data_IF_947906419523
#
_entry.id   IF_947906419523
#
_cell.length_a   1.000
_cell.length_b   1.000
_cell.length_c   1.000
_cell.angle_alpha   90.00
_cell.angle_beta   90.00
_cell.angle_gamma   90.00
#
_symmetry.space_group_name_H-M   'P 1'
#
loop_
_entity.id
_entity.type
_entity.pdbx_description
1 polymer ?
#
# COMPACT_ATOMS: atom_id res chain seq x y z
N UNK A 1 2.05 26.54 18.26
CA UNK A 1 1.03 25.46 18.02
C UNK A 1 1.12 25.24 16.99
N UNK A 2 1.73 24.84 15.74
CA UNK A 2 1.45 24.00 14.60
C UNK A 2 0.27 23.39 14.87
N UNK A 3 -0.96 23.32 13.76
CA UNK A 3 -2.14 22.61 13.65
C UNK A 3 -1.89 21.60 13.07
N UNK A 4 -2.47 20.70 13.86
CA UNK A 4 -2.01 19.18 13.80
C UNK A 4 -2.58 18.45 12.02
N UNK A 5 -2.32 19.51 10.90
CA UNK A 5 -2.94 19.24 9.74
C UNK A 5 -1.81 19.92 9.44
N UNK A 6 -0.32 20.23 9.65
CA UNK A 6 0.56 20.91 8.42
C UNK A 6 1.24 19.43 8.81
N UNK A 7 1.74 19.37 7.41
CA UNK A 7 2.91 18.39 7.07
C UNK A 7 4.54 18.84 7.72
N UNK A 8 5.24 17.53 7.89
CA UNK A 8 6.45 18.12 8.54
C UNK A 8 7.37 18.56 7.98
N UNK A 9 8.10 20.00 8.88
CA UNK A 9 8.85 21.32 7.78
C UNK A 9 9.77 20.64 7.23
N UNK A 10 10.22 19.04 7.09
CA UNK A 10 11.56 18.06 6.18
C UNK A 10 11.12 17.70 5.28
N UNK A 11 9.71 17.24 5.19
CA UNK A 11 9.09 16.61 3.78
C UNK A 11 9.86 15.90 3.05
N UNK A 12 10.19 17.31 2.10
CA UNK A 12 10.97 17.04 0.72
C UNK A 12 12.42 15.89 1.22
N UNK A 13 13.47 16.14 2.19
CA UNK A 13 14.12 15.53 2.63
C UNK A 13 13.77 14.15 3.06
N UNK A 14 12.51 13.81 3.78
CA UNK A 14 11.82 12.56 4.19
C UNK A 14 11.97 11.57 2.87
N UNK A 15 11.30 12.43 2.03
CA UNK A 15 11.02 12.08 0.36
C UNK A 15 11.77 11.98 -0.28
N UNK A 16 12.98 12.00 -0.69
CA UNK A 16 14.20 12.04 -0.65
C UNK A 16 14.46 10.38 -0.47
N UNK A 17 15.01 10.33 0.99
CA UNK A 17 15.22 9.31 1.94
C UNK A 17 14.72 7.82 1.41
N UNK A 18 13.06 8.45 1.49
CA UNK A 18 12.35 7.21 1.25
C UNK A 18 12.35 5.95 -0.42
N UNK A 19 12.81 7.47 -1.33
CA UNK A 19 13.36 7.24 -2.68
C UNK A 19 15.05 5.89 -2.59
N UNK A 20 15.86 6.43 -1.28
CA UNK A 20 16.88 5.76 -0.99
C UNK A 20 17.03 4.26 -0.40
N UNK A 21 15.74 4.52 0.43
CA UNK A 21 15.38 2.92 0.47
C UNK A 21 14.56 2.31 0.11
N UNK A 22 14.30 2.65 -0.96
CA UNK A 22 13.64 2.06 -2.16
C UNK A 22 14.58 1.42 -3.17
N UNK A 23 15.27 2.02 -3.18
CA UNK A 23 16.43 1.46 -4.21
C UNK A 23 17.57 0.77 -3.79
N UNK A 24 17.49 0.60 -2.57
CA UNK A 24 18.27 -0.54 -1.43
C UNK A 24 17.74 -1.54 -1.62
N UNK A 25 16.52 -1.67 -1.43
CA UNK A 25 15.15 -2.44 -1.36
C UNK A 25 15.45 -3.23 -2.54
N UNK A 26 15.33 -2.54 -3.96
CA UNK A 26 15.02 -2.71 -4.95
C UNK A 26 16.23 -3.17 -5.45
N UNK A 27 17.26 -3.02 -5.14
CA UNK A 27 18.49 -4.13 -5.46
C UNK A 27 18.33 -5.64 -4.89
N UNK A 28 18.23 -5.69 -3.68
CA UNK A 28 18.12 -6.97 -3.09
C UNK A 28 16.44 -7.79 -3.90
N UNK A 29 15.64 -7.03 -4.07
CA UNK A 29 14.66 -7.82 -4.31
C UNK A 29 14.72 -7.91 -6.02
N UNK A 30 15.55 -7.36 -6.91
CA UNK A 30 15.78 -8.17 -7.88
C UNK A 30 16.80 -9.34 -7.74
N UNK A 31 18.14 -9.08 -6.93
CA UNK A 31 18.81 -10.10 -7.15
C UNK A 31 18.27 -11.64 -6.65
N UNK A 32 16.97 -11.93 -5.85
CA UNK A 32 16.23 -12.47 -4.96
C UNK A 32 15.07 -13.29 -5.78
N UNK A 33 14.70 -12.24 -6.79
CA UNK A 33 13.59 -12.56 -8.10
C UNK A 33 13.48 -13.32 -8.85
N UNK A 34 12.52 -14.81 -8.86
CA UNK A 34 12.74 -15.71 -9.22
C UNK A 34 14.11 -17.00 -8.93
N UNK A 35 14.73 -16.87 -7.77
CA UNK A 35 15.76 -17.78 -6.90
C UNK A 35 15.45 -17.21 -5.76
N UNK A 36 14.04 -16.65 -4.93
CA UNK A 36 13.85 -16.52 -3.49
C UNK A 36 14.63 -17.49 -2.75
N UNK A 37 15.52 -18.55 -2.79
CA UNK A 37 15.38 -19.72 -1.63
C UNK A 37 14.86 -19.98 -1.17
N UNK A 38 14.51 -20.93 0.00
CA UNK A 38 13.50 -21.73 0.89
C UNK A 38 12.45 -20.17 1.67
N UNK A 39 10.99 -20.65 1.13
CA UNK A 39 10.16 -20.39 2.02
C UNK A 39 9.93 -20.70 3.27
N UNK A 40 9.68 -20.42 3.80
CA UNK A 40 8.95 -20.52 5.38
C UNK A 40 7.33 -20.02 5.13
N UNK A 41 6.64 -20.69 5.77
CA UNK A 41 5.45 -20.52 6.14
C UNK A 41 5.01 -19.54 8.12
N UNK A 42 4.34 -18.55 7.76
CA UNK A 42 4.36 -17.92 9.30
C UNK A 42 3.33 -18.72 9.69
N UNK A 43 2.78 -18.73 11.08
CA UNK A 43 1.96 -18.87 12.23
C UNK A 43 0.77 -18.72 11.26
N UNK A 44 0.16 -17.77 10.47
CA UNK A 44 -1.04 -17.14 9.98
C UNK A 44 -1.23 -17.70 8.98
N UNK A 45 0.16 -18.76 8.09
CA UNK A 45 -0.48 -19.45 6.79
C UNK A 45 0.35 -18.49 5.85
N UNK A 46 1.08 -17.15 6.04
CA UNK A 46 1.43 -16.21 4.81
C UNK A 46 2.63 -16.80 4.55
N UNK A 47 3.43 -16.89 3.46
CA UNK A 47 4.68 -17.22 3.02
C UNK A 47 5.56 -16.02 3.55
N UNK A 48 6.62 -16.62 3.89
CA UNK A 48 8.12 -15.44 3.87
C UNK A 48 9.18 -16.00 3.33
N UNK A 49 10.22 -15.18 2.63
CA UNK A 49 11.41 -15.72 2.08
C UNK A 49 12.66 -14.77 3.09
N UNK A 50 13.96 -15.42 2.49
CA UNK A 50 15.18 -14.77 3.54
C UNK A 50 14.81 -13.55 2.85
N UNK A 51 14.19 -13.35 1.18
CA UNK A 51 14.32 -11.42 0.36
C UNK A 51 13.52 -10.76 1.46
N UNK A 52 12.64 -10.77 2.68
CA UNK A 52 11.19 -9.84 2.56
C UNK A 52 12.26 -9.47 4.13
N UNK A 53 13.25 -10.38 4.98
CA UNK A 53 13.83 -10.46 5.81
C UNK A 53 14.73 -9.19 5.52
N UNK A 54 15.70 -9.75 4.65
CA UNK A 54 16.88 -8.97 4.17
C UNK A 54 16.92 -7.41 4.02
N UNK A 55 15.58 -7.12 3.45
CA UNK A 55 15.09 -6.29 2.83
C UNK A 55 14.95 -5.31 3.97
N UNK A 56 13.79 -5.60 4.59
CA UNK A 56 13.46 -5.42 5.86
C UNK A 56 14.65 -4.59 6.80
N UNK A 57 15.69 -5.49 7.43
CA UNK A 57 16.61 -5.09 8.15
C UNK A 57 17.73 -3.99 7.46
N UNK A 58 17.85 -4.19 6.23
CA UNK A 58 18.58 -3.05 5.38
C UNK A 58 18.23 -1.61 5.25
N UNK A 59 16.75 -2.04 5.44
CA UNK A 59 15.72 -0.73 5.73
C UNK A 59 16.02 -0.22 6.69
N UNK A 60 15.40 -1.11 7.43
CA UNK A 60 15.38 -1.04 9.23
C UNK A 60 17.40 -0.32 9.63
N UNK A 61 18.20 -0.67 8.94
CA UNK A 61 19.23 0.45 9.38
C UNK A 61 19.89 1.21 8.56
N UNK A 62 19.05 1.48 7.53
CA UNK A 62 19.02 2.55 7.11
C UNK A 62 18.40 3.82 7.71
N UNK A 63 17.21 3.73 8.37
CA UNK A 63 16.25 4.49 8.88
C UNK A 63 17.46 4.87 10.08
N UNK A 64 17.27 3.99 11.02
CA UNK A 64 18.14 3.97 12.47
C UNK A 64 19.82 4.76 12.08
N UNK A 65 20.28 4.52 11.42
CA UNK A 65 21.60 5.39 11.15
C UNK A 65 21.08 6.89 10.30
N UNK A 66 20.55 7.14 9.83
CA UNK A 66 20.17 8.58 9.59
C UNK A 66 18.70 9.44 10.68
N UNK A 67 17.55 8.33 11.01
CA UNK A 67 16.86 9.67 12.06
C UNK A 67 16.93 8.23 13.23
N UNK A 68 17.56 7.95 14.38
CA UNK A 68 17.74 7.28 15.14
C UNK A 68 16.44 7.37 16.24
N UNK A 69 15.85 8.65 16.72
CA UNK A 69 14.35 9.05 17.07
C UNK A 69 13.56 8.42 16.42
N UNK A 70 13.17 8.07 15.29
CA UNK A 70 11.96 7.69 14.17
C UNK A 70 11.37 6.29 15.05
N UNK A 71 10.47 5.91 15.39
CA UNK A 71 9.90 4.55 15.15
C UNK A 71 9.54 4.16 13.54
N UNK A 72 9.61 2.59 13.90
CA UNK A 72 9.74 1.87 12.81
C UNK A 72 8.60 0.61 13.23
N UNK A 73 7.32 0.29 11.77
CA UNK A 73 6.40 -0.57 12.29
C UNK A 73 6.93 -1.58 11.29
N UNK A 74 7.54 -2.80 11.13
CA UNK A 74 7.47 -3.58 9.98
C UNK A 74 6.86 -4.81 10.15
N UNK A 75 6.94 -5.55 8.96
CA UNK A 75 5.87 -6.55 8.86
C UNK A 75 6.63 -7.92 9.41
N UNK A 76 7.72 -8.06 9.54
CA UNK A 76 9.08 -9.19 9.70
C UNK A 76 9.38 -9.15 10.67
N UNK A 77 9.81 -8.06 11.04
CA UNK A 77 10.79 -7.23 12.52
C UNK A 77 10.05 -6.30 13.90
N UNK A 78 8.41 -6.43 13.52
CA UNK A 78 7.32 -6.10 14.26
C UNK A 78 7.99 -4.09 14.38
N UNK A 79 7.35 -3.63 15.64
CA UNK A 79 7.62 -2.07 16.16
C UNK A 79 8.93 -1.96 17.04
N UNK A 80 9.25 -0.86 16.54
CA UNK A 80 10.44 -0.22 17.28
C UNK A 80 9.87 1.03 17.63
N UNK A 81 10.31 1.62 18.62
CA UNK A 81 10.29 3.32 18.97
C UNK A 81 8.69 4.05 18.69
N UNK A 82 7.80 3.41 19.39
CA UNK A 82 6.39 3.12 18.96
C UNK A 82 5.78 4.50 19.69
N UNK A 83 5.94 5.63 20.24
CA UNK A 83 5.79 7.01 20.81
C UNK A 83 6.78 8.19 20.39
N UNK A 84 7.26 7.75 19.11
CA UNK A 84 7.66 8.71 17.82
C UNK A 84 6.78 9.90 17.26
N UNK A 85 6.84 11.04 17.13
CA UNK A 85 6.38 11.95 16.05
C UNK A 85 6.37 11.06 14.74
N UNK A 86 7.36 10.46 14.05
CA UNK A 86 7.61 10.15 13.42
C UNK A 86 7.66 8.71 13.52
N UNK A 87 7.01 7.68 12.99
CA UNK A 87 6.76 6.39 12.31
C UNK A 87 7.18 5.47 10.55
N UNK A 88 8.21 5.21 10.46
CA UNK A 88 8.29 4.47 9.15
C UNK A 88 7.49 3.26 9.13
N UNK A 89 6.26 2.62 8.67
CA UNK A 89 5.63 1.53 8.28
C UNK A 89 5.89 0.86 7.15
N UNK A 90 6.66 -0.48 6.91
CA UNK A 90 7.38 -0.83 5.95
C UNK A 90 6.57 -2.17 6.01
N UNK A 91 6.47 -2.56 4.51
CA UNK A 91 6.32 -4.16 4.04
C UNK A 91 7.77 -4.18 2.77
N UNK A 92 8.27 -4.87 2.84
CA UNK A 92 9.59 -5.71 2.30
C UNK A 92 8.99 -5.88 0.83
N UNK A 93 7.90 -6.95 0.65
CA UNK A 93 7.69 -7.39 -0.54
C UNK A 93 6.14 -8.20 -0.20
N UNK A 94 5.10 -6.48 -0.25
CA UNK A 94 3.76 -6.66 -0.50
C UNK A 94 3.27 -7.33 -1.52
N UNK A 95 2.53 -8.87 -1.39
CA UNK A 95 2.60 -9.78 -2.30
C UNK A 95 3.74 -10.96 -2.67
N UNK A 96 3.68 -11.74 -1.21
CA UNK A 96 4.87 -12.52 -1.28
C UNK A 96 4.42 -13.40 -2.59
N UNK A 97 3.51 -13.89 -2.10
CA UNK A 97 3.02 -14.83 -3.20
C UNK A 97 3.09 -14.94 -5.04
N UNK A 98 2.88 -13.66 -5.22
CA UNK A 98 3.44 -13.23 -6.24
C UNK A 98 5.01 -13.44 -6.40
N UNK A 99 5.58 -12.91 -5.50
CA UNK A 99 7.11 -13.26 -5.44
C UNK A 99 7.96 -14.01 -6.29
N UNK A 100 7.29 -15.27 -5.21
CA UNK A 100 7.60 -16.83 -5.16
C UNK A 100 7.56 -17.65 -6.30
N UNK A 101 6.29 -16.81 -7.02
CA UNK A 101 5.49 -17.67 -8.13
C UNK A 101 6.47 -17.11 -9.39
N UNK A 102 7.31 -15.94 -9.01
CA UNK A 102 7.64 -15.16 -10.16
C UNK A 102 6.99 -14.57 -10.94
N UNK A 103 5.91 -13.93 -10.71
CA UNK A 103 4.95 -13.04 -11.26
C UNK A 103 5.28 -11.31 -10.64
N UNK A 104 5.43 -10.48 -11.69
CA UNK A 104 6.16 -9.68 -11.14
C UNK A 104 5.41 -8.16 -10.75
N UNK A 105 4.81 -8.60 -9.81
CA UNK A 105 3.00 -7.53 -9.66
C UNK A 105 2.76 -7.34 -8.00
N UNK A 106 3.99 -8.12 -7.41
CA UNK A 106 4.41 -8.06 -5.68
C UNK A 106 5.20 -6.14 -5.55
N UNK A 107 5.08 -5.36 -4.52
CA UNK A 107 5.42 -4.64 -4.40
C UNK A 107 6.30 -4.06 -3.43
N UNK A 108 7.13 -3.19 -2.55
CA UNK A 108 7.93 -2.74 -1.46
C UNK A 108 6.95 -1.61 -1.17
N UNK A 109 6.83 -1.40 -0.12
CA UNK A 109 6.15 -0.44 0.41
C UNK A 109 6.89 0.68 1.78
N UNK A 110 6.49 1.48 1.57
CA UNK A 110 7.42 2.22 2.32
C UNK A 110 6.59 3.53 2.54
N UNK A 111 5.96 3.57 3.99
CA UNK A 111 4.86 4.57 4.41
C UNK A 111 5.68 5.42 5.19
N UNK A 112 5.43 6.65 5.49
CA UNK A 112 6.01 7.83 6.38
C UNK A 112 4.80 8.08 7.54
N UNK A 113 4.21 7.92 8.73
CA UNK A 113 3.76 8.52 9.78
C UNK A 113 4.12 9.56 10.53
N UNK A 114 3.47 10.66 10.65
CA UNK A 114 3.70 12.10 11.70
C UNK A 114 2.09 11.99 12.56
N UNK A 115 2.88 12.02 13.57
CA UNK A 115 2.01 12.24 14.97
C UNK A 115 0.46 11.22 14.65
N UNK A 116 0.84 10.19 14.02
CA UNK A 116 -0.41 9.51 13.82
C UNK A 116 -1.11 9.36 12.40
N UNK A 117 -0.89 10.50 11.28
CA UNK A 117 -1.45 10.39 10.02
C UNK A 117 -0.02 10.10 9.12
N UNK A 118 -0.32 9.50 8.17
CA UNK A 118 0.14 9.03 6.84
C UNK A 118 0.57 10.48 6.07
N UNK A 119 1.72 10.66 5.80
CA UNK A 119 2.47 12.14 5.67
C UNK A 119 3.06 11.85 3.79
N UNK A 120 3.67 10.31 3.91
CA UNK A 120 4.30 9.72 2.60
C UNK A 120 4.55 8.46 2.01
N UNK A 121 4.16 7.95 1.52
CA UNK A 121 3.97 6.96 0.86
C UNK A 121 4.90 6.64 -0.42
N UNK A 122 5.35 5.66 -0.59
CA UNK A 122 6.07 4.46 -2.09
C UNK A 122 5.71 3.67 -2.10
N UNK A 123 5.29 3.23 -3.38
CA UNK A 123 4.95 1.78 -4.17
C UNK A 123 5.84 1.75 -5.00
N UNK A 124 7.01 0.38 -4.69
CA UNK A 124 8.07 0.00 -5.75
C UNK A 124 8.38 -1.23 -6.18
N UNK A 125 7.52 -0.91 -7.27
CA UNK A 125 7.62 -1.91 -8.30
C UNK A 125 9.19 -2.01 -8.67
N UNK A 126 10.43 -2.81 -8.29
CA UNK A 126 11.51 -3.40 -8.51
C UNK A 126 11.89 -3.47 -9.34
N UNK A 127 11.10 -4.88 -10.38
CA UNK A 127 11.17 -5.44 -11.74
C UNK A 127 10.64 -4.52 -13.11
N UNK A 128 9.72 -4.22 -13.00
CA UNK A 128 9.12 -3.26 -14.48
C UNK A 128 9.92 -1.87 -13.54
N UNK A 129 10.61 -1.53 -12.81
CA UNK A 129 11.32 -0.28 -12.90
C UNK A 129 9.96 0.93 -12.64
N UNK A 130 9.03 0.56 -12.05
CA UNK A 130 8.11 1.63 -11.63
C UNK A 130 7.78 2.04 -10.17
N UNK A 131 7.79 3.20 -9.68
CA UNK A 131 7.76 4.05 -8.46
C UNK A 131 6.66 5.02 -8.28
N UNK A 132 5.76 4.43 -7.55
CA UNK A 132 4.69 5.58 -7.27
C UNK A 132 5.17 6.45 -5.64
N UNK A 133 5.15 7.79 -5.79
CA UNK A 133 5.55 8.48 -4.80
C UNK A 133 4.64 9.37 -4.41
N UNK A 134 3.62 9.42 -3.25
CA UNK A 134 2.70 10.23 -2.60
C UNK A 134 3.23 10.81 -1.31
N UNK A 135 2.76 12.64 -1.53
CA UNK A 135 3.71 12.95 -0.33
C UNK A 135 2.48 14.41 0.50
N UNK A 136 2.31 14.54 1.63
CA UNK A 136 1.38 15.24 1.70
C UNK A 136 1.42 16.28 1.44
N UNK A 137 0.40 17.16 0.57
CA UNK A 137 0.12 18.70 -0.15
C UNK A 137 0.87 18.60 -1.65
N UNK A 138 1.12 17.32 -1.69
CA UNK A 138 2.12 17.14 -2.99
C UNK A 138 1.07 16.49 -4.29
N UNK A 139 1.30 16.57 -5.61
CA UNK A 139 0.35 15.62 -6.09
C UNK A 139 1.31 14.34 -6.31
N UNK A 140 0.55 13.12 -6.81
CA UNK A 140 1.53 11.62 -6.80
C UNK A 140 2.55 11.55 -8.06
N UNK A 141 3.37 11.04 -8.20
CA UNK A 141 4.70 10.78 -9.18
C UNK A 141 4.58 9.13 -9.11
N UNK A 142 4.58 8.78 -10.76
CA UNK A 142 4.92 7.78 -11.45
C UNK A 142 6.16 8.20 -12.08
N UNK A 143 7.58 7.41 -11.58
CA UNK A 143 8.83 7.79 -11.84
C UNK A 143 9.22 9.24 -11.97
N UNK A 144 8.23 10.18 -11.46
CA UNK A 144 8.93 11.66 -11.35
C UNK A 144 8.09 12.32 -12.39
N UNK A 145 6.93 11.42 -12.95
CA UNK A 145 5.67 12.01 -13.88
C UNK A 145 4.20 12.21 -12.61
N UNK A 146 3.31 13.31 -12.74
CA UNK A 146 2.45 13.58 -12.52
C UNK A 146 1.76 11.88 -12.90
N UNK A 147 1.19 11.45 -12.10
CA UNK A 147 0.05 10.35 -11.76
C UNK A 147 -1.17 10.83 -11.23
N UNK A 148 -2.56 10.64 -11.97
CA UNK A 148 -3.77 10.91 -11.97
C UNK A 148 -4.56 9.76 -12.36
N UNK A 149 -5.81 9.29 -11.19
CA UNK A 149 -6.98 8.67 -10.96
C UNK A 149 -8.02 9.03 -12.44
N UNK A 150 -8.65 7.81 -12.73
CA UNK A 150 -9.41 8.52 -13.74
C UNK A 150 -10.85 8.57 -13.14
N UNK A 151 -11.58 8.92 -14.33
CA UNK A 151 -12.74 9.32 -13.69
C UNK A 151 -13.55 8.23 -14.26
N UNK A 152 -14.84 7.51 -13.38
CA UNK A 152 -15.43 6.62 -13.20
C UNK A 152 -16.67 6.93 -12.68
N UNK A 153 -17.48 6.90 -13.07
CA UNK A 153 -18.90 7.08 -12.44
C UNK A 153 -19.57 6.02 -11.89
N UNK A 154 -19.80 4.99 -12.68
CA UNK A 154 -20.74 4.02 -12.53
C UNK A 154 -19.64 2.52 -12.60
N UNK A 155 -20.52 1.95 -11.64
CA UNK A 155 -19.69 0.87 -11.20
C UNK A 155 -20.00 0.10 -12.32
N UNK A 156 -20.83 -0.64 -12.88
CA UNK A 156 -21.25 -1.34 -14.18
C UNK A 156 -19.93 -0.53 -15.02
N UNK A 157 -19.40 0.15 -15.34
CA UNK A 157 -18.44 0.41 -16.33
C UNK A 157 -16.70 0.12 -15.22
N UNK A 158 -17.09 0.20 -13.90
CA UNK A 158 -15.88 -0.17 -13.61
C UNK A 158 -14.35 -0.91 -13.39
N UNK A 159 -13.23 -1.25 -13.90
CA UNK A 159 -12.46 -1.98 -13.25
C UNK A 159 -12.15 -2.38 -12.13
N UNK A 160 -12.23 -3.31 -11.60
CA UNK A 160 -12.20 -3.50 -9.66
C UNK A 160 -10.29 -4.89 -9.98
N UNK A 161 -9.87 -4.32 -8.92
CA UNK A 161 -9.12 -5.80 -8.23
C UNK A 161 -9.17 -6.03 -7.05
N UNK A 162 -8.95 -7.01 -6.67
CA UNK A 162 -8.76 -7.40 -5.41
C UNK A 162 -7.92 -8.67 -5.30
N UNK A 163 -7.15 -8.83 -4.15
CA UNK A 163 -6.11 -10.19 -3.86
C UNK A 163 -6.56 -11.71 -4.39
N UNK A 164 -7.57 -11.57 -4.06
CA UNK A 164 -8.77 -12.77 -4.51
C UNK A 164 -9.53 -13.34 -3.76
N UNK A 165 -11.19 -13.94 -4.15
CA UNK A 165 -11.81 -14.20 -3.30
C UNK A 165 -11.54 -15.11 -1.98
N UNK A 166 -10.70 -15.92 -2.17
CA UNK A 166 -10.33 -16.87 -1.04
C UNK A 166 -9.68 -15.89 0.24
N UNK A 167 -9.72 -14.33 0.33
CA UNK A 167 -9.38 -13.99 1.09
C UNK A 167 -10.49 -13.19 2.29
N UNK A 168 -11.50 -13.31 1.61
CA UNK A 168 -13.42 -13.09 2.10
C UNK A 168 -13.95 -14.46 2.74
N UNK A 169 -14.11 -13.87 3.84
CA UNK A 169 -14.96 -15.49 4.89
C UNK A 169 -15.85 -14.81 5.24
N UNK A 170 -17.24 -15.71 5.56
CA UNK A 170 -18.55 -15.17 6.04
C UNK A 170 -19.41 -14.16 5.36
N UNK A 171 -19.76 -12.83 6.49
CA UNK A 171 -20.52 -11.65 5.91
C UNK A 171 -19.44 -10.98 4.68
N UNK A 172 -18.10 -11.08 4.52
CA UNK A 172 -16.93 -10.35 3.75
C UNK A 172 -17.43 -10.98 2.39
N UNK A 173 -17.21 -12.35 2.32
CA UNK A 173 -17.52 -13.18 0.94
C UNK A 173 -18.85 -12.62 0.76
N UNK A 174 -19.81 -12.42 0.88
CA UNK A 174 -21.29 -11.86 0.84
C UNK A 174 -20.95 -10.68 -0.01
N UNK A 175 -20.30 -9.33 1.12
CA UNK A 175 -19.57 -8.55 0.33
C UNK A 175 -18.65 -8.86 -0.78
N UNK A 176 -18.12 -9.36 -1.10
CA UNK A 176 -17.09 -9.43 -2.34
C UNK A 176 -18.08 -9.81 -3.51
N UNK A 177 -18.98 -11.22 -3.41
CA UNK A 177 -20.02 -11.04 -4.31
C UNK A 177 -20.96 -10.00 -4.88
N UNK A 178 -21.42 -9.23 -3.97
CA UNK A 178 -22.27 -7.69 -4.18
C UNK A 178 -21.50 -7.25 -5.11
N UNK A 179 -19.97 -6.58 -5.19
CA UNK A 179 -19.43 -5.63 -5.47
C UNK A 179 -19.33 -6.26 -7.12
N UNK A 180 -18.73 -7.46 -6.96
CA UNK A 180 -18.05 -8.49 -7.74
C UNK A 180 -18.96 -8.09 -9.05
N UNK A 181 -20.10 -8.61 -8.79
CA UNK A 181 -21.44 -8.85 -10.31
C UNK A 181 -21.62 -7.05 -10.37
N UNK A 182 -21.40 -6.47 -9.70
CA UNK A 182 -21.89 -5.03 -10.13
C UNK A 182 -20.97 -4.10 -10.93
N UNK A 183 -19.64 -4.27 -10.37
CA UNK A 183 -18.52 -4.13 -11.74
C UNK A 183 -18.61 -4.42 -13.01
N UNK A 184 -17.56 -3.75 -14.14
CA UNK A 184 -17.74 -4.95 -15.54
C UNK A 184 -16.77 -5.55 -15.12
N UNK A 185 -15.60 -5.72 -14.63
CA UNK A 185 -14.88 -6.70 -14.55
C UNK A 185 -14.08 -6.75 -13.01
N UNK A 186 -13.68 -7.94 -12.14
CA UNK A 186 -12.93 -8.27 -11.32
C UNK A 186 -11.49 -8.64 -11.97
N UNK A 187 -10.34 -8.15 -11.41
CA UNK A 187 -9.05 -8.66 -11.66
C UNK A 187 -8.49 -9.02 -10.74
N UNK A 188 -7.26 -10.15 -10.35
CA UNK A 188 -7.17 -10.72 -9.18
C UNK A 188 -5.68 -10.51 -9.28
N UNK A 189 -4.71 -10.70 -8.13
CA UNK A 189 -3.86 -10.95 -7.76
C UNK A 189 -2.59 -9.72 -8.18
N UNK A 190 -2.86 -8.66 -7.65
CA UNK A 190 -1.84 -7.76 -8.43
C UNK A 190 -1.61 -7.18 -6.74
N UNK A 191 -2.06 -7.46 -5.96
CA UNK A 191 -1.39 -6.79 -4.14
C UNK A 191 -1.52 -5.17 -4.35
N UNK A 192 -0.48 -4.69 -3.55
CA UNK A 192 -0.33 -3.11 -3.47
C UNK A 192 0.08 -2.74 -5.17
N UNK A 193 0.58 -3.16 -6.18
CA UNK A 193 0.61 -3.00 -7.44
C UNK A 193 -0.77 -2.63 -7.94
N UNK A 194 -1.91 -3.07 -7.34
CA UNK A 194 -3.05 -2.31 -7.97
C UNK A 194 -3.44 -1.16 -7.34
N UNK A 195 -3.11 -0.52 -6.36
CA UNK A 195 -3.60 0.84 -6.22
C UNK A 195 -2.12 1.77 -6.59
N UNK A 196 -1.16 1.04 -7.20
CA UNK A 196 -0.43 1.93 -8.06
C UNK A 196 -0.97 2.26 -9.53
N UNK A 197 -1.84 0.84 -9.76
CA UNK A 197 -2.35 1.06 -11.16
C UNK A 197 -3.92 1.69 -11.07
N UNK A 198 -4.15 1.97 -9.99
CA UNK A 198 -5.49 2.89 -9.39
C UNK A 198 -4.86 4.54 -9.93
N UNK A 199 -3.58 4.77 -8.96
CA UNK A 199 -3.36 6.43 -8.81
C UNK A 199 -2.54 6.70 -10.49
N UNK A 200 -2.92 5.64 -11.40
CA UNK A 200 -2.12 5.93 -12.58
C UNK A 200 -3.66 5.93 -13.74
N UNK A 201 -4.59 5.77 -12.90
CA UNK A 201 -5.90 5.92 -13.93
C UNK A 201 -6.18 4.52 -14.87
N UNK A 202 -5.80 3.55 -14.49
CA UNK A 202 -5.80 2.22 -15.42
C UNK A 202 -6.99 1.28 -14.74
N UNK A 203 -7.13 1.68 -13.41
CA UNK A 203 -7.91 0.89 -12.06
C UNK A 203 -9.03 1.40 -11.72
N UNK A 204 -10.50 1.25 -11.58
CA UNK A 204 -11.38 2.13 -10.83
C UNK A 204 -11.61 1.71 -9.48
N UNK A 205 -11.23 1.04 -9.03
CA UNK A 205 -11.77 0.43 -7.39
C UNK A 205 -10.38 -0.59 -7.27
N UNK A 206 -10.42 -0.72 -6.18
CA UNK A 206 -9.65 -1.78 -5.37
C UNK A 206 -10.15 -1.68 -3.84
N UNK A 207 -10.48 -3.45 -3.56
CA UNK A 207 -11.00 -3.67 -2.12
C UNK A 207 -10.90 -4.73 -2.17
N UNK A 208 -10.16 -5.02 -0.46
CA UNK A 208 -9.51 -5.68 -0.08
C UNK A 208 -9.90 -6.00 1.67
N UNK A 209 -9.57 -7.05 2.06
CA UNK A 209 -10.00 -7.63 3.52
C UNK A 209 -8.45 -8.30 4.35
N UNK A 210 -8.70 -8.51 5.60
CA UNK A 210 -7.56 -8.57 6.44
C UNK A 210 -5.81 -8.00 6.02
N UNK A 211 -6.54 -6.81 5.29
CA UNK A 211 -5.01 -5.80 5.57
C UNK A 211 -4.29 -5.51 6.90
N UNK A 212 -2.81 -5.12 6.83
CA UNK A 212 -2.36 -4.95 8.25
C UNK A 212 -1.71 -3.67 7.90
N UNK A 213 -1.40 -2.66 8.76
CA UNK A 213 -0.88 -1.50 8.46
C UNK A 213 -0.01 -1.15 7.70
N UNK A 214 0.77 -2.39 7.66
CA UNK A 214 2.11 -2.51 6.66
C UNK A 214 1.82 -2.30 5.42
N UNK A 215 0.30 -3.15 4.91
CA UNK A 215 -0.07 -3.24 3.86
C UNK A 215 -0.44 -2.08 3.13
N UNK A 216 -1.22 -0.98 3.74
CA UNK A 216 -1.78 0.19 3.19
C UNK A 216 -1.64 1.33 3.63
N UNK A 217 -0.50 1.48 5.04
CA UNK A 217 -0.38 2.96 5.20
C UNK A 217 0.38 3.90 4.14
N UNK A 218 1.52 3.32 3.26
CA UNK A 218 1.83 3.80 2.33
C UNK A 218 0.62 3.89 1.10
N UNK A 219 -0.35 3.25 0.86
CA UNK A 219 -1.04 3.84 0.10
C UNK A 219 -1.73 4.91 -0.17
N UNK A 220 -1.90 5.51 1.22
CA UNK A 220 -2.96 6.08 1.44
C UNK A 220 -2.50 8.02 1.00
N UNK A 221 -1.12 8.24 1.01
CA UNK A 221 -0.79 9.22 0.85
C UNK A 221 -0.44 9.26 -0.94
N UNK A 222 -0.44 7.98 -1.63
CA UNK A 222 0.17 7.40 -2.93
C UNK A 222 -1.60 7.83 -3.73
N UNK A 223 -2.48 6.73 -3.35
CA UNK A 223 -3.69 7.45 -3.67
C UNK A 223 -4.44 8.81 -3.83
N UNK A 224 -4.64 9.34 -2.72
CA UNK A 224 -4.87 10.95 -2.44
C UNK A 224 -4.05 11.93 -2.99
N UNK A 225 -2.67 11.75 -3.22
CA UNK A 225 -2.12 12.66 -4.10
C UNK A 225 -2.50 12.77 -5.31
N UNK A 226 -2.80 11.57 -6.21
CA UNK A 226 -3.21 11.10 -7.17
C UNK A 226 -4.65 11.49 -7.88
N UNK A 227 -5.34 12.55 -6.77
CA UNK A 227 -6.27 12.78 -6.74
C UNK A 227 -7.98 11.86 -6.40
N UNK A 228 -7.38 10.09 -6.05
CA UNK A 228 -8.16 9.33 -5.28
C UNK A 228 -8.59 9.52 -3.99
N UNK A 229 -9.35 8.21 -3.97
CA UNK A 229 -9.63 8.25 -2.36
C UNK A 229 -9.75 6.95 -1.81
N UNK A 230 -8.99 6.86 -0.58
CA UNK A 230 -8.98 5.37 -0.15
C UNK A 230 -9.60 5.59 1.83
N UNK A 231 -10.22 4.33 2.02
CA UNK A 231 -10.86 4.00 2.77
C UNK A 231 -10.86 3.15 3.72
N UNK A 232 -11.50 2.73 4.73
CA UNK A 232 -12.34 1.40 5.33
C UNK A 232 -13.68 1.43 4.34
N UNK A 233 -14.15 0.42 4.34
CA UNK A 233 -15.56 -0.20 3.65
C UNK A 233 -16.73 0.27 4.39
N UNK A 234 -16.78 1.10 6.05
CA UNK A 234 -17.63 1.94 6.10
C UNK A 234 -17.80 3.82 5.55
N UNK A 235 -16.17 3.64 5.13
CA UNK A 235 -15.71 5.10 4.18
C UNK A 235 -15.02 5.88 5.13
N UNK A 236 -14.30 5.74 6.48
CA UNK A 236 -13.61 6.41 7.85
C UNK A 236 -11.87 6.20 7.27
N UNK A 237 -11.70 7.18 7.32
CA UNK A 237 -10.19 7.37 7.05
C UNK A 237 -9.43 6.09 8.02
N UNK A 238 -8.56 5.71 6.81
CA UNK A 238 -7.69 4.77 7.79
C UNK A 238 -6.60 5.06 8.47
N UNK A 239 -6.77 4.05 9.61
CA UNK A 239 -5.37 4.46 10.69
C UNK A 239 -4.94 3.37 11.28
N UNK A 240 -3.50 3.12 12.20
CA UNK A 240 -3.09 2.36 12.10
C UNK A 240 -3.70 1.08 12.97
N UNK A 241 -4.69 1.24 13.68
CA UNK A 241 -5.99 0.69 13.97
C UNK A 241 -6.83 0.23 12.98
N UNK A 242 -7.33 0.43 12.20
CA UNK A 242 -8.49 0.53 11.15
C UNK A 242 -8.02 -1.40 11.10
N UNK A 243 -9.40 -2.09 11.04
CA UNK A 243 -9.32 -3.53 10.78
C UNK A 243 -8.80 -4.36 9.66
N UNK A 244 -8.64 -3.40 8.66
CA UNK A 244 -8.00 -4.05 7.45
C UNK A 244 -8.85 -4.55 6.40
N UNK A 245 -10.04 -3.77 6.31
CA UNK A 245 -11.07 -3.88 4.94
C UNK A 245 -10.78 -2.51 4.26
N UNK A 246 -10.08 -2.57 3.44
CA UNK A 246 -9.90 -1.25 2.08
C UNK A 246 -10.41 -1.58 1.25
N UNK A 247 -10.89 0.10 1.18
CA UNK A 247 -11.57 0.32 -0.09
C UNK A 247 -11.20 1.42 -0.75
N UNK A 248 -10.17 2.07 -1.96
CA UNK A 248 -9.78 2.11 -2.78
C UNK A 248 -10.76 3.08 -4.18
N UNK A 249 -11.08 4.52 -4.69
CA UNK A 249 -11.32 4.30 -5.66
C UNK A 249 -11.21 5.81 -6.32
N UNK A 250 -10.93 5.95 -7.62
CA UNK A 250 -10.66 7.22 -8.80
C UNK A 250 -11.66 8.00 -8.32
N UNK A 251 -13.06 7.96 -8.11
CA UNK A 251 -14.17 8.74 -8.31
C UNK A 251 -15.10 8.50 -6.92
N UNK A 252 -15.22 9.99 -7.05
CA UNK A 252 -16.47 10.29 -5.59
C UNK A 252 -17.80 9.43 -6.18
N UNK A 253 -17.58 9.05 -6.80
CA UNK A 253 -18.89 8.71 -7.33
C UNK A 253 -18.95 6.81 -6.80
N UNK A 254 -18.04 6.60 -7.46
CA UNK A 254 -17.58 5.47 -6.96
C UNK A 254 -17.79 4.61 -5.78
N UNK A 255 -16.84 5.46 -5.42
CA UNK A 255 -16.46 5.09 -3.58
C UNK A 255 -17.87 5.07 -3.15
N UNK A 256 -18.46 6.24 -2.96
CA UNK A 256 -20.30 5.68 -2.32
C UNK A 256 -21.16 4.79 -2.93
N UNK A 257 -20.47 4.21 -4.27
CA UNK A 257 -21.64 3.49 -4.68
C UNK A 257 -20.72 1.69 -3.71
N UNK A 258 -19.52 1.58 -3.91
CA UNK A 258 -18.80 1.00 -3.57
C UNK A 258 -19.36 0.43 -2.20
N UNK A 259 -19.12 1.14 -1.06
CA UNK A 259 -19.61 1.43 0.26
C UNK A 259 -21.19 0.69 0.64
N UNK A 260 -21.84 1.65 -0.49
CA UNK A 260 -23.26 0.78 -0.30
C UNK A 260 -23.80 -0.51 -0.29
N UNK A 261 -22.68 -0.91 -1.51
CA UNK A 261 -22.72 -2.33 -2.07
C UNK A 261 -21.73 -3.29 -1.09
N UNK A 262 -20.88 -3.14 -0.84
CA UNK A 262 -20.43 -3.58 0.73
C UNK A 262 -20.56 -3.75 1.84
N UNK A 263 -22.00 -2.94 2.05
CA UNK A 263 -22.71 -2.98 3.38
C UNK A 263 -23.71 -4.22 3.21
N UNK A 264 -23.74 -3.90 4.15
CA UNK A 264 -25.11 -5.11 4.44
C UNK A 264 -26.71 -4.94 4.52
#
# INVERSE_FOLDING_TARGET
MAAADDPPPNLVALTAFAGELADTAGAIVRDHFRAPGPVTIKPDGSPVTDADRIVESAMRDAIQGAFPDHGILGEEFGETGANSDYVWVLDPIDGTRSFISGKPVFATLIGLGFRGKPVLGVIDQAITGERWVGAAGAPTTLNGTPAKVRECAELAQATAYTSGPEWFSGPDSDAFDRLHHEVLMTLYSADAYAFGLLASGHVDVVFECGLKPYDYWALIPVIQGAGGIITDWAGQDLTLNSDGKVLAAGDKSILRRAIATLSP
#
